data_IF_055983475202
#
_entry.id   IF_055983475202
#
_cell.length_a   1.000
_cell.length_b   1.000
_cell.length_c   1.000
_cell.angle_alpha   90.00
_cell.angle_beta   90.00
_cell.angle_gamma   90.00
#
_symmetry.space_group_name_H-M   'P 1'
#
loop_
_entity.id
_entity.type
_entity.pdbx_description
1 polymer ?
#
# COMPACT_ATOMS: atom_id res chain seq x y z
N UNK A 1 -8.84 -4.49 -16.64
CA UNK A 1 -9.40 -3.54 -15.32
C UNK A 1 -8.73 -2.57 -14.57
N UNK A 2 -9.36 -1.67 -15.29
CA UNK A 2 -8.75 -0.29 -14.20
C UNK A 2 -8.77 -0.13 -13.03
N UNK A 3 -8.16 0.70 -12.28
CA UNK A 3 -8.66 1.06 -11.23
C UNK A 3 -8.30 2.57 -10.91
N UNK A 4 -8.84 2.93 -9.84
CA UNK A 4 -8.78 4.26 -8.77
C UNK A 4 -8.30 4.04 -7.64
N UNK A 5 -7.38 4.65 -6.78
CA UNK A 5 -7.10 4.33 -5.67
C UNK A 5 -6.98 6.27 -5.15
N UNK A 6 -7.82 6.28 -4.46
CA UNK A 6 -7.60 7.51 -3.53
C UNK A 6 -7.66 7.31 -2.04
N UNK A 7 -6.33 8.69 -1.88
CA UNK A 7 -5.46 8.74 -0.66
C UNK A 7 -6.17 10.18 -0.45
N UNK A 8 -6.58 9.85 1.00
CA UNK A 8 -6.95 10.93 1.62
C UNK A 8 -6.60 11.22 3.01
N UNK A 9 -5.90 12.74 3.04
CA UNK A 9 -5.61 13.49 4.44
C UNK A 9 -6.50 14.46 5.03
N UNK A 10 -6.96 13.92 5.97
CA UNK A 10 -7.94 14.86 6.55
C UNK A 10 -7.20 15.93 7.50
N UNK A 11 -7.71 17.23 6.80
CA UNK A 11 -6.61 18.73 7.44
C UNK A 11 -7.16 19.03 8.56
N UNK A 12 -8.84 19.28 8.83
CA UNK A 12 -9.28 19.78 10.04
C UNK A 12 -11.18 19.59 9.87
N UNK A 13 -11.98 19.66 10.88
CA UNK A 13 -13.50 19.63 10.83
C UNK A 13 -13.38 21.02 10.69
N UNK A 14 -14.44 21.70 10.14
CA UNK A 14 -15.25 22.84 10.16
C UNK A 14 -16.69 22.72 10.65
N UNK A 15 -16.95 23.38 11.77
CA UNK A 15 -17.75 23.01 12.62
C UNK A 15 -19.15 23.75 12.28
N UNK A 16 -18.55 25.10 11.96
CA UNK A 16 -19.46 26.16 11.74
C UNK A 16 -20.20 26.24 10.46
N UNK A 17 -19.24 25.78 9.33
CA UNK A 17 -19.44 25.32 7.95
C UNK A 17 -20.36 23.75 7.75
N UNK A 18 -20.22 22.84 8.75
CA UNK A 18 -20.67 22.15 8.78
C UNK A 18 -19.64 20.96 7.40
N UNK A 19 -18.34 21.14 7.50
CA UNK A 19 -17.73 20.71 6.24
C UNK A 19 -15.65 19.85 6.95
N UNK A 20 -15.81 19.34 6.07
CA UNK A 20 -13.54 19.00 5.94
C UNK A 20 -12.46 19.19 5.08
N UNK A 21 -12.16 19.86 5.74
CA UNK A 21 -10.90 20.18 4.74
C UNK A 21 -9.96 19.45 4.91
N UNK A 22 -9.61 19.18 3.54
CA UNK A 22 -8.59 17.28 3.36
C UNK A 22 -8.34 18.04 2.28
N UNK A 23 -7.16 17.11 1.83
CA UNK A 23 -6.05 16.99 0.60
C UNK A 23 -6.23 15.43 0.21
N UNK A 24 -6.63 15.44 -1.47
CA UNK A 24 -7.12 14.11 -2.32
C UNK A 24 -5.93 14.39 -3.01
N UNK A 25 -5.19 12.79 -3.09
CA UNK A 25 -4.89 12.32 -4.34
C UNK A 25 -5.65 11.34 -4.81
N UNK A 26 -5.73 11.27 -6.35
CA UNK A 26 -6.96 10.24 -6.83
C UNK A 26 -5.84 9.75 -8.26
N UNK A 27 -5.46 8.01 -7.92
CA UNK A 27 -4.06 7.96 -8.33
C UNK A 27 -5.15 6.97 -9.81
N UNK A 28 -5.04 7.27 -11.10
CA UNK A 28 -5.84 5.70 -11.87
C UNK A 28 -4.74 5.35 -12.80
N UNK A 29 -4.96 3.92 -12.68
CA UNK A 29 -4.26 2.86 -13.43
C UNK A 29 -4.47 1.93 -13.58
N UNK A 30 -3.23 1.18 -14.15
CA UNK A 30 -3.82 -0.33 -14.37
C UNK A 30 -3.23 -0.80 -13.42
N UNK A 31 -3.27 -1.91 -12.85
CA UNK A 31 -2.83 -2.94 -12.02
C UNK A 31 -2.26 -3.88 -12.83
N UNK A 32 -0.88 -4.16 -12.39
CA UNK A 32 -0.35 -5.29 -12.85
C UNK A 32 0.21 -6.28 -11.81
N UNK A 33 -0.33 -7.55 -11.68
CA UNK A 33 0.34 -8.47 -10.88
C UNK A 33 1.91 -8.64 -10.81
N UNK A 34 3.02 -8.73 -9.80
CA UNK A 34 4.18 -9.24 -9.71
C UNK A 34 3.70 -10.90 -9.58
N UNK A 35 4.20 -11.61 -10.59
CA UNK A 35 4.57 -13.10 -10.51
C UNK A 35 5.59 -13.45 -9.91
N UNK A 36 7.05 -12.45 -10.37
CA UNK A 36 7.93 -12.83 -9.70
C UNK A 36 8.48 -12.60 -8.58
N UNK A 37 9.03 -13.69 -7.55
CA UNK A 37 8.80 -13.96 -6.36
C UNK A 37 9.64 -12.85 -5.40
N UNK A 38 10.82 -12.85 -6.26
CA UNK A 38 11.78 -11.60 -5.88
C UNK A 38 11.47 -10.52 -5.73
N UNK A 39 10.91 -9.53 -6.55
CA UNK A 39 9.76 -8.67 -6.56
C UNK A 39 8.93 -8.63 -5.85
N UNK A 40 8.00 -9.63 -5.33
CA UNK A 40 6.90 -9.66 -4.87
C UNK A 40 7.20 -9.52 -2.82
N UNK A 41 8.65 -9.96 -2.84
CA UNK A 41 9.08 -9.53 -1.40
C UNK A 41 9.60 -8.32 -1.39
N UNK A 42 10.38 -7.93 -2.44
CA UNK A 42 11.00 -6.13 -2.09
C UNK A 42 9.85 -5.52 -2.10
N UNK A 43 8.42 -5.58 -2.76
CA UNK A 43 7.72 -4.49 -2.51
C UNK A 43 6.79 -4.79 -0.90
N UNK A 44 6.68 -6.21 -0.70
CA UNK A 44 6.00 -6.30 0.64
C UNK A 44 7.12 -5.84 1.75
N UNK A 45 8.48 -5.90 1.50
CA UNK A 45 9.54 -5.62 2.74
C UNK A 45 8.95 -3.95 2.87
N UNK A 46 9.07 -3.38 1.55
CA UNK A 46 8.12 -1.60 1.61
C UNK A 46 7.17 -1.55 2.40
N UNK A 47 6.21 -2.40 2.17
CA UNK A 47 4.52 -1.92 2.99
C UNK A 47 5.12 -2.23 4.24
N UNK A 48 5.85 -3.58 4.91
CA UNK A 48 5.91 -3.69 5.96
C UNK A 48 6.90 -2.39 7.03
N UNK A 49 7.78 -1.75 6.05
CA UNK A 49 8.72 -0.44 6.59
C UNK A 49 8.00 0.57 6.98
N UNK A 50 6.39 0.88 5.58
CA UNK A 50 6.06 2.39 5.91
C UNK A 50 5.49 2.24 7.05
N UNK A 51 4.32 0.70 7.66
CA UNK A 51 3.37 0.53 8.22
C UNK A 51 3.81 0.11 9.49
N UNK A 52 5.27 -0.38 9.76
CA UNK A 52 5.62 -0.59 11.00
C UNK A 52 6.90 -0.14 11.19
N UNK A 53 7.63 0.71 10.51
CA UNK A 53 8.84 1.13 10.54
C UNK A 53 9.93 0.44 10.37
N UNK A 54 10.93 0.39 10.91
CA UNK A 54 12.45 -0.29 10.73
C UNK A 54 12.61 -1.39 11.85
N UNK A 55 11.56 -1.12 12.89
CA UNK A 55 11.60 -2.15 13.98
C UNK A 55 10.71 -3.12 14.38
N UNK A 56 10.86 -4.36 12.74
CA UNK A 56 10.05 -5.09 12.55
C UNK A 56 11.39 -6.42 12.34
N UNK A 57 11.30 -7.42 13.15
CA UNK A 57 12.25 -8.87 13.11
C UNK A 57 12.62 -9.02 11.80
N UNK A 58 13.81 -9.32 10.96
CA UNK A 58 13.48 -9.31 9.47
C UNK A 58 13.11 -11.05 9.60
N UNK A 59 13.39 -11.79 10.43
CA UNK A 59 13.34 -13.31 10.47
C UNK A 59 11.84 -13.54 11.14
N UNK A 60 11.09 -12.44 11.83
CA UNK A 60 9.33 -12.84 11.28
C UNK A 60 9.02 -12.70 10.58
N UNK A 61 8.85 -11.35 9.58
CA UNK A 61 8.63 -10.95 7.97
C UNK A 61 9.59 -12.26 7.25
N UNK A 62 10.43 -12.71 7.30
CA UNK A 62 11.12 -14.14 6.50
C UNK A 62 10.02 -15.44 6.84
N UNK A 63 9.45 -15.65 7.64
CA UNK A 63 9.03 -16.61 8.55
C UNK A 63 7.11 -16.58 8.10
N UNK A 64 6.87 -15.36 7.91
CA UNK A 64 5.45 -15.29 7.88
C UNK A 64 5.27 -14.71 6.24
N UNK A 65 6.18 -14.27 5.61
CA UNK A 65 6.09 -14.40 3.99
C UNK A 65 5.86 -15.61 3.20
N UNK A 66 6.93 -16.99 3.75
CA UNK A 66 7.28 -18.03 3.27
C UNK A 66 5.41 -18.94 3.93
N UNK A 67 5.25 -18.46 4.92
CA UNK A 67 3.88 -19.09 4.98
C UNK A 67 2.60 -18.72 4.30
N UNK A 68 3.03 -17.39 3.81
CA UNK A 68 1.76 -16.91 2.99
C UNK A 68 1.96 -16.43 1.78
N UNK A 69 3.26 -16.67 1.04
CA UNK A 69 3.32 -16.15 -0.16
C UNK A 69 2.39 -16.79 -1.30
N UNK A 70 2.47 -18.41 -1.02
CA UNK A 70 1.18 -19.42 -2.10
C UNK A 70 0.23 -18.30 -2.54
N UNK A 71 -0.68 -17.94 -1.10
CA UNK A 71 -1.70 -17.41 -1.48
C UNK A 71 -1.73 -15.93 -1.35
N UNK A 72 -0.98 -15.16 -1.05
CA UNK A 72 -0.46 -13.70 -1.76
C UNK A 72 -0.24 -12.96 -3.30
N UNK A 73 -1.52 -12.43 -3.18
CA UNK A 73 -1.43 -11.47 -4.75
C UNK A 73 -1.04 -9.73 -3.96
N UNK A 74 0.42 -9.84 -5.18
CA UNK A 74 0.83 -8.22 -5.10
C UNK A 74 0.25 -7.46 -6.43
N UNK A 75 -0.05 -6.36 -6.68
CA UNK A 75 -0.09 -5.82 -7.63
C UNK A 75 1.00 -4.57 -7.37
N UNK A 76 1.22 -3.90 -8.73
CA UNK A 76 2.24 -2.77 -9.00
C UNK A 76 0.84 -1.96 -9.70
N UNK A 77 0.95 -0.62 -10.07
CA UNK A 77 0.37 0.33 -10.21
C UNK A 77 1.10 1.19 -10.80
N UNK A 78 2.03 1.58 -11.80
CA UNK A 78 2.57 2.36 -12.34
C UNK A 78 1.85 3.77 -12.45
N UNK A 79 2.49 4.52 -11.80
CA UNK A 79 2.10 5.97 -12.38
C UNK A 79 2.45 6.51 -13.89
N UNK A 80 1.37 7.23 -14.23
CA UNK A 80 1.89 7.72 -15.87
C UNK A 80 2.64 9.19 -15.57
#
# INVERSE_FOLDING_TARGET
MKVSLNIVDAVKLDKDNFTLHYKSIIIHGKPKEIIDEVTKRKSMALVCEKYIGEDYPIEHFQRTYKNTSEVLTVFEISLE
#
